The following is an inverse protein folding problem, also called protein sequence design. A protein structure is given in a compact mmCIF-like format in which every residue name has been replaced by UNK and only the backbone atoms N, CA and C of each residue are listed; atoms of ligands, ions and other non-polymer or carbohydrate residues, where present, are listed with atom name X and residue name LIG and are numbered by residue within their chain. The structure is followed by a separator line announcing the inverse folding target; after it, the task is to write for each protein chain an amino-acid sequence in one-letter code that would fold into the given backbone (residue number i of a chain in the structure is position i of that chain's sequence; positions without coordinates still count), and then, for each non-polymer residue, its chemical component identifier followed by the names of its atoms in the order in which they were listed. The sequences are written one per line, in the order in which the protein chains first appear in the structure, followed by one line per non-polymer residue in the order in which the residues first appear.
data_IF_377946497445
#
_entry.id   IF_377946497445
#
_cell.length_a   1.000
_cell.length_b   1.000
_cell.length_c   1.000
_cell.angle_alpha   90.00
_cell.angle_beta   90.00
_cell.angle_gamma   90.00
#
_symmetry.space_group_name_H-M   'P 1'
#
loop_
_entity.id
_entity.type
_entity.pdbx_description
1 polymer ?
#
# COMPACT_ATOMS: atom_id res chain seq x y z
N UNK A 1 -40.49 -33.77 -3.90
CA UNK A 1 -40.03 -32.76 -3.90
C UNK A 1 -38.26 -32.93 -2.97
N UNK A 2 -37.34 -32.67 -3.44
CA UNK A 2 -36.45 -31.92 -3.21
C UNK A 2 -35.74 -31.50 -1.80
N UNK A 3 -35.07 -32.17 -0.46
CA UNK A 3 -34.81 -31.15 0.40
C UNK A 3 -34.17 -29.85 -0.43
N UNK A 4 -34.84 -28.04 0.31
CA UNK A 4 -34.53 -27.27 -0.08
C UNK A 4 -32.73 -27.86 1.24
N UNK A 5 -31.99 -27.12 0.78
CA UNK A 5 -30.81 -26.74 1.75
C UNK A 5 -30.96 -25.44 2.29
N UNK A 6 -31.10 -26.00 3.69
CA UNK A 6 -30.68 -24.56 5.11
C UNK A 6 -29.57 -23.74 5.15
N UNK A 7 -28.69 -24.36 4.61
CA UNK A 7 -27.53 -23.70 4.87
C UNK A 7 -26.69 -22.60 4.10
N UNK A 8 -26.90 -21.65 5.47
CA UNK A 8 -26.66 -20.04 5.15
C UNK A 8 -25.73 -19.84 4.26
N UNK A 9 -25.60 -19.26 2.95
CA UNK A 9 -24.00 -19.03 2.13
C UNK A 9 -22.88 -18.53 2.93
N UNK A 10 -21.97 -19.35 3.69
CA UNK A 10 -20.90 -18.88 3.78
C UNK A 10 -19.97 -17.83 3.06
N UNK A 11 -19.90 -16.39 3.39
CA UNK A 11 -19.28 -15.57 2.69
C UNK A 11 -17.64 -15.81 3.48
N UNK A 12 -16.69 -15.94 2.73
CA UNK A 12 -15.30 -16.31 2.73
C UNK A 12 -15.01 -14.88 3.22
N UNK A 13 -14.35 -15.07 4.33
CA UNK A 13 -13.60 -13.71 5.10
C UNK A 13 -12.97 -12.96 3.91
N UNK A 14 -13.20 -11.29 3.90
CA UNK A 14 -12.18 -10.92 3.14
C UNK A 14 -11.24 -10.45 3.59
N UNK A 15 -9.57 -10.82 2.59
CA UNK A 15 -8.54 -10.67 2.58
C UNK A 15 -8.23 -9.28 2.68
N UNK A 16 -7.29 -8.87 4.22
CA UNK A 16 -6.89 -7.80 4.75
C UNK A 16 -5.78 -7.41 3.79
N UNK A 17 -5.76 -6.23 2.92
CA UNK A 17 -4.99 -5.55 2.24
C UNK A 17 -4.50 -4.32 3.70
N UNK A 18 -2.84 -4.92 3.82
CA UNK A 18 -1.97 -3.69 4.24
C UNK A 18 -1.37 -3.13 3.29
N UNK A 19 -1.56 -1.50 3.56
CA UNK A 19 -1.04 -0.59 2.57
C UNK A 19 0.37 -0.47 2.93
N UNK A 20 1.36 0.02 1.72
CA UNK A 20 2.76 0.17 2.04
C UNK A 20 3.09 1.12 2.86
N UNK A 21 4.62 0.92 3.23
CA UNK A 21 4.92 1.98 3.73
C UNK A 21 6.07 2.88 2.90
N UNK A 22 6.00 4.10 3.06
CA UNK A 22 6.95 5.09 2.23
C UNK A 22 7.77 6.03 3.23
N UNK A 23 8.78 5.98 2.59
CA UNK A 23 9.49 6.94 3.18
C UNK A 23 9.80 8.55 2.36
N UNK A 24 10.54 9.19 2.38
CA UNK A 24 11.09 10.53 1.71
C UNK A 24 12.19 10.77 1.98
N UNK A 25 12.91 11.02 1.07
CA UNK A 25 14.61 11.29 1.02
C UNK A 25 14.68 13.30 0.63
N UNK A 26 14.44 14.07 1.81
CA UNK A 26 14.44 15.82 1.09
C UNK A 26 15.79 16.03 0.22
N UNK A 27 15.38 16.70 -0.60
CA UNK A 27 16.45 17.25 -1.31
C UNK A 27 16.69 18.54 -1.00
N UNK A 28 17.85 19.42 -0.46
CA UNK A 28 18.28 20.77 -0.22
C UNK A 28 17.90 21.28 -2.08
N UNK A 29 17.97 22.44 -2.00
CA UNK A 29 18.31 23.48 -3.36
C UNK A 29 19.54 23.36 -3.84
N UNK A 30 20.29 23.06 -4.90
CA UNK A 30 21.33 23.15 -5.31
C UNK A 30 22.02 23.92 -6.49
N UNK A 31 23.08 24.17 -6.75
CA UNK A 31 23.31 24.73 -7.99
C UNK A 31 24.28 23.79 -8.72
N UNK A 32 24.05 23.32 -9.91
CA UNK A 32 24.97 22.05 -10.53
C UNK A 32 25.89 22.71 -11.17
N UNK A 33 26.61 21.80 -12.25
CA UNK A 33 27.93 22.25 -12.60
C UNK A 33 27.72 23.03 -14.25
N UNK A 34 26.34 23.40 -14.32
CA UNK A 34 26.08 24.20 -15.32
C UNK A 34 25.50 25.53 -14.69
N UNK A 35 25.78 26.00 -13.55
CA UNK A 35 25.01 26.89 -12.76
C UNK A 35 23.54 27.28 -13.03
N UNK A 36 22.67 25.74 -13.05
CA UNK A 36 21.57 25.70 -13.35
C UNK A 36 21.18 25.99 -11.45
N UNK A 37 19.93 26.59 -11.35
CA UNK A 37 19.29 26.12 -9.32
C UNK A 37 18.44 25.45 -9.61
N UNK A 38 18.65 24.35 -8.89
CA UNK A 38 17.56 23.25 -8.57
C UNK A 38 16.47 23.77 -7.30
N UNK A 39 15.04 23.82 -7.77
CA UNK A 39 14.56 24.20 -6.65
C UNK A 39 14.74 22.59 -5.87
N UNK A 40 13.72 23.17 -4.24
CA UNK A 40 13.98 22.04 -3.18
C UNK A 40 13.14 20.98 -3.73
N UNK A 41 13.33 19.64 -3.51
CA UNK A 41 12.50 18.48 -3.97
C UNK A 41 12.67 17.17 -2.98
N UNK A 42 11.77 16.01 -3.26
CA UNK A 42 11.43 14.61 -2.62
C UNK A 42 11.33 13.98 -3.35
N UNK A 43 12.19 12.77 -3.10
CA UNK A 43 11.92 11.24 -3.80
C UNK A 43 11.41 10.51 -2.33
N UNK A 44 10.56 9.72 -2.95
CA UNK A 44 9.54 9.01 -2.51
C UNK A 44 9.83 7.50 -2.75
N UNK A 45 10.00 6.28 -2.16
CA UNK A 45 10.42 5.45 -2.06
C UNK A 45 9.29 4.63 -1.06
N UNK A 46 9.08 2.99 -1.58
CA UNK A 46 8.44 2.09 -0.82
C UNK A 46 9.77 1.56 -0.07
N UNK A 47 9.30 1.67 1.74
CA UNK A 47 10.20 0.88 2.59
C UNK A 47 9.27 -0.81 3.05
N UNK A 48 8.43 -0.34 3.04
CA UNK A 48 7.73 -1.60 3.67
C UNK A 48 6.26 -1.89 2.21
N UNK A 49 6.66 -3.04 1.73
CA UNK A 49 5.22 -3.45 0.30
C UNK A 49 4.19 -3.51 1.02
N UNK A 50 3.45 -3.26 0.20
CA UNK A 50 1.89 -3.54 0.46
C UNK A 50 1.87 -5.49 0.80
N UNK A 51 1.21 -6.12 2.02
CA UNK A 51 1.24 -7.00 1.74
C UNK A 51 -0.43 -7.49 2.09
N UNK A 52 -0.86 -8.63 1.39
CA UNK A 52 -2.27 -9.28 1.98
C UNK A 52 -1.91 -10.27 2.80
N UNK A 53 -2.65 -10.33 4.17
CA UNK A 53 -3.06 -10.91 5.27
C UNK A 53 -3.93 -11.61 5.16
N UNK A 54 -4.06 -12.33 6.16
CA UNK A 54 -5.32 -13.58 6.61
C UNK A 54 -6.31 -12.43 6.92
N UNK A 55 -7.57 -13.23 6.19
CA UNK A 55 -8.50 -12.67 6.80
C UNK A 55 -8.78 -12.55 8.00
N UNK A 56 -9.51 -11.41 9.19
CA UNK A 56 -9.66 -11.36 10.88
C UNK A 56 -10.53 -12.35 10.84
N UNK A 57 -10.75 -13.49 11.52
CA UNK A 57 -11.81 -14.29 11.97
C UNK A 57 -12.32 -13.14 13.14
N UNK A 58 -13.56 -13.05 13.25
CA UNK A 58 -13.87 -12.45 14.68
C UNK A 58 -14.41 -13.15 15.58
#
# INVERSE_FOLDING_TARGET
MAPVSTASPVVPPRPLRTGEQTAVLWIAPYIDSQDIYHQPSGVFFVIKPSVWGKPRIN
#
